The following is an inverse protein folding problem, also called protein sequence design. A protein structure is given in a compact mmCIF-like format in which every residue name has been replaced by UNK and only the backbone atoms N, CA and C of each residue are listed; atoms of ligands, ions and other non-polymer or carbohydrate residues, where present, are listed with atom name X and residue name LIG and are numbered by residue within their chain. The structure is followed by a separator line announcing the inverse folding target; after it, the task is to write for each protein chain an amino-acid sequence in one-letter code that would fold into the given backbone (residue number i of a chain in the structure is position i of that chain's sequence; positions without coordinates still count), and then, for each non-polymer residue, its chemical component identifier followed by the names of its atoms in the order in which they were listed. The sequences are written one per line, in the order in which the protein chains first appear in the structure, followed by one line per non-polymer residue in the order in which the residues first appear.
data_IF_459892011269
#
_entry.id   IF_459892011269
#
_cell.length_a   1.000
_cell.length_b   1.000
_cell.length_c   1.000
_cell.angle_alpha   90.00
_cell.angle_beta   90.00
_cell.angle_gamma   90.00
#
_symmetry.space_group_name_H-M   'P 1'
#
loop_
_entity.id
_entity.type
_entity.pdbx_description
1 polymer ?
#
# COMPACT_ATOMS: atom_id res chain seq x y z
N UNK A 1 3.70 -64.65 36.28
CA UNK A 1 3.71 -62.69 36.73
C UNK A 1 4.28 -61.98 35.59
N UNK A 2 3.93 -61.57 34.43
CA UNK A 2 4.09 -60.64 34.06
C UNK A 2 4.40 -59.51 34.18
N UNK A 3 5.90 -58.77 34.38
CA UNK A 3 6.61 -57.57 34.93
C UNK A 3 5.31 -56.71 34.21
N UNK A 4 5.34 -55.43 34.36
CA UNK A 4 4.28 -54.08 34.37
C UNK A 4 5.40 -53.36 33.55
N UNK A 5 5.33 -53.15 32.11
CA UNK A 5 6.66 -51.98 31.31
C UNK A 5 6.11 -50.54 31.94
N UNK A 6 6.72 -50.11 32.19
CA UNK A 6 6.83 -48.34 33.18
C UNK A 6 6.36 -47.55 31.38
N UNK A 7 5.14 -46.84 31.30
CA UNK A 7 4.68 -45.75 30.22
C UNK A 7 5.68 -44.29 30.76
N UNK A 8 6.55 -44.43 29.61
CA UNK A 8 7.15 -42.93 30.00
C UNK A 8 6.26 -41.83 29.29
N UNK A 9 5.35 -40.71 29.77
CA UNK A 9 5.03 -39.94 29.89
C UNK A 9 6.05 -38.68 28.85
N UNK A 10 5.67 -38.57 27.32
CA UNK A 10 6.52 -37.74 26.74
C UNK A 10 6.01 -35.97 27.41
N UNK A 11 7.13 -35.60 27.86
CA UNK A 11 6.90 -34.17 28.32
C UNK A 11 6.29 -33.35 26.83
N UNK A 12 5.72 -32.66 26.92
CA UNK A 12 5.99 -31.31 25.72
C UNK A 12 6.79 -30.56 26.28
N UNK A 13 7.87 -30.40 25.27
CA UNK A 13 8.64 -29.42 25.49
C UNK A 13 8.28 -28.16 25.18
N UNK A 14 8.17 -27.03 26.20
CA UNK A 14 7.46 -25.82 26.24
C UNK A 14 8.68 -24.95 26.05
N UNK A 15 8.16 -24.06 24.68
CA UNK A 15 8.86 -23.27 24.21
C UNK A 15 9.30 -22.15 24.68
N UNK A 16 10.10 -22.01 25.33
CA UNK A 16 10.65 -20.86 26.43
C UNK A 16 10.81 -19.20 25.97
N UNK A 17 10.56 -17.86 26.46
CA UNK A 17 10.58 -17.07 25.28
C UNK A 17 11.91 -16.71 25.22
N UNK A 18 13.47 -17.32 25.95
CA UNK A 18 14.30 -17.22 25.23
C UNK A 18 14.58 -18.01 23.79
N UNK A 19 13.84 -19.66 23.96
CA UNK A 19 14.21 -19.80 22.31
C UNK A 19 12.90 -19.05 21.40
N UNK A 20 11.70 -18.12 21.43
CA UNK A 20 11.45 -17.56 20.37
C UNK A 20 12.19 -16.27 20.42
N UNK A 21 12.62 -15.36 21.12
CA UNK A 21 13.67 -14.37 20.89
C UNK A 21 14.70 -14.63 19.86
N UNK A 22 15.38 -15.95 20.76
CA UNK A 22 16.53 -16.39 19.61
C UNK A 22 16.25 -16.82 18.08
N UNK A 23 14.88 -17.26 17.55
CA UNK A 23 14.14 -17.67 16.65
C UNK A 23 14.01 -16.36 15.71
N UNK A 24 13.62 -15.25 16.48
CA UNK A 24 13.45 -14.05 16.31
C UNK A 24 14.81 -13.53 15.94
N UNK A 25 15.56 -13.84 16.42
CA UNK A 25 16.76 -12.96 15.98
C UNK A 25 17.98 -13.59 15.21
N UNK A 26 17.79 -14.77 14.33
CA UNK A 26 18.06 -16.00 13.35
C UNK A 26 17.38 -14.92 12.16
N UNK A 27 15.75 -15.21 11.99
CA UNK A 27 15.25 -14.40 11.30
C UNK A 27 15.49 -13.18 10.84
N UNK A 28 15.60 -12.16 11.79
CA UNK A 28 15.73 -10.78 11.37
C UNK A 28 17.19 -10.68 10.62
N UNK A 29 17.80 -11.59 10.41
CA UNK A 29 19.33 -11.66 9.66
C UNK A 29 18.62 -12.01 8.03
N UNK A 30 18.33 -13.18 8.18
CA UNK A 30 17.37 -12.91 6.46
C UNK A 30 16.51 -12.02 6.04
N UNK A 31 16.18 -10.71 6.77
CA UNK A 31 15.17 -9.62 6.47
C UNK A 31 16.02 -9.10 5.78
N UNK A 32 17.54 -8.63 6.65
CA UNK A 32 18.23 -7.50 6.19
C UNK A 32 18.95 -7.64 5.03
N UNK A 33 17.94 -7.85 3.83
CA UNK A 33 18.65 -7.13 2.68
C UNK A 33 18.73 -6.11 1.99
N UNK A 34 19.91 -5.43 1.71
CA UNK A 34 20.01 -4.05 0.69
C UNK A 34 18.93 -3.75 -0.12
N UNK A 35 18.02 -2.37 0.28
CA UNK A 35 17.23 -2.16 -0.07
C UNK A 35 16.98 -2.25 -1.84
N UNK A 36 18.23 -2.05 -2.58
CA UNK A 36 18.46 -2.13 -3.88
C UNK A 36 18.67 -3.51 -4.60
N UNK A 37 18.47 -4.77 -3.41
CA UNK A 37 18.86 -5.42 -4.43
C UNK A 37 16.75 -6.24 -4.27
N UNK A 38 15.81 -5.54 -3.43
CA UNK A 38 14.33 -6.17 -3.84
C UNK A 38 13.84 -5.32 -4.87
N UNK A 39 14.18 -3.93 -5.32
CA UNK A 39 14.34 -3.24 -6.28
C UNK A 39 15.07 -3.53 -7.47
N UNK A 40 15.94 -4.22 -7.39
CA UNK A 40 16.76 -4.51 -8.60
C UNK A 40 17.50 -2.94 -8.87
N UNK A 41 18.51 -3.00 -10.07
CA UNK A 41 18.80 -1.31 -10.67
C UNK A 41 17.74 -1.40 -11.53
N UNK A 42 17.55 0.04 -10.86
CA UNK A 42 16.26 1.20 -11.46
C UNK A 42 15.12 1.17 -11.11
N UNK A 43 14.68 -0.19 -10.15
CA UNK A 43 13.09 0.36 -9.26
C UNK A 43 13.40 0.73 -8.03
N UNK A 44 12.76 1.85 -7.85
CA UNK A 44 11.92 2.61 -6.58
C UNK A 44 11.45 1.32 -5.63
N UNK A 45 11.67 1.02 -4.83
CA UNK A 45 11.29 0.39 -3.74
C UNK A 45 9.73 0.97 -2.90
N UNK A 46 8.39 -0.07 -3.06
CA UNK A 46 7.44 0.94 -2.68
C UNK A 46 7.53 1.76 -1.67
N UNK A 47 8.41 1.47 -0.67
CA UNK A 47 8.93 2.44 0.60
C UNK A 47 9.56 3.66 0.26
N UNK A 48 10.07 3.88 -0.62
CA UNK A 48 10.73 4.86 -1.22
C UNK A 48 10.16 5.83 -1.95
N UNK A 49 8.89 5.36 -2.42
CA UNK A 49 7.98 6.63 -3.04
C UNK A 49 7.40 7.44 -2.44
N UNK A 50 7.30 8.95 -3.18
CA UNK A 50 6.65 9.33 -2.47
C UNK A 50 4.81 9.39 -2.18
N UNK A 51 4.08 9.31 -1.34
CA UNK A 51 2.74 8.79 -1.28
C UNK A 51 2.39 10.34 -1.57
N UNK A 52 1.25 10.59 -2.85
CA UNK A 52 0.43 11.84 -2.83
C UNK A 52 -0.89 11.15 -3.52
N UNK A 53 -1.55 12.14 -2.58
CA UNK A 53 -2.90 12.53 -2.42
C UNK A 53 -3.10 13.09 -3.56
N UNK A 54 -4.57 13.38 -3.79
CA UNK A 54 -5.37 13.83 -5.09
C UNK A 54 -6.50 14.33 -4.28
N UNK A 55 -7.08 15.64 -3.82
CA UNK A 55 -7.85 16.56 -3.53
C UNK A 55 -8.34 17.19 -4.88
N UNK A 56 -9.66 16.35 -5.69
CA UNK A 56 -10.01 17.44 -6.23
C UNK A 56 -9.72 16.50 -7.65
N UNK A 57 -10.48 15.37 -8.07
CA UNK A 57 -10.55 14.61 -9.35
C UNK A 57 -11.58 15.00 -10.57
N UNK A 58 -11.30 16.40 -10.71
CA UNK A 58 -11.68 17.11 -12.29
C UNK A 58 -11.29 17.07 -13.02
N UNK A 59 -11.47 17.97 -14.61
CA UNK A 59 -10.62 17.59 -15.47
C UNK A 59 -8.79 17.95 -15.15
N UNK A 60 -8.64 18.95 -14.71
CA UNK A 60 -6.99 19.10 -14.24
C UNK A 60 -6.79 18.11 -13.46
N UNK A 61 -7.35 17.90 -12.32
CA UNK A 61 -6.96 16.79 -11.45
C UNK A 61 -6.79 15.23 -12.35
N UNK A 62 -7.56 14.83 -13.08
CA UNK A 62 -7.13 13.65 -13.87
C UNK A 62 -6.17 13.83 -14.49
N UNK A 63 -5.84 14.73 -15.02
CA UNK A 63 -4.42 15.29 -15.61
C UNK A 63 -3.27 15.30 -15.42
N UNK A 64 -3.33 15.87 -14.05
CA UNK A 64 -2.64 15.79 -12.95
C UNK A 64 -2.04 14.67 -12.45
N UNK A 65 -2.95 13.61 -12.12
CA UNK A 65 -3.00 12.24 -12.00
C UNK A 65 -2.43 11.45 -13.01
N UNK A 66 -2.90 11.52 -14.53
CA UNK A 66 -2.03 10.80 -14.92
C UNK A 66 -0.25 11.30 -15.65
N UNK A 67 -0.26 12.34 -15.49
CA UNK A 67 1.19 12.97 -15.16
C UNK A 67 1.67 12.28 -14.14
N UNK A 68 1.53 12.17 -12.90
CA UNK A 68 1.97 11.81 -11.90
C UNK A 68 2.06 9.94 -11.94
N UNK A 69 1.36 9.53 -12.27
CA UNK A 69 1.59 8.01 -13.31
C UNK A 69 2.93 7.91 -13.51
N UNK A 70 3.52 8.98 -14.50
CA UNK A 70 5.01 8.39 -14.98
C UNK A 70 5.93 9.16 -14.19
N UNK A 71 6.12 9.45 -13.01
CA UNK A 71 6.93 9.59 -12.43
C UNK A 71 7.09 8.34 -11.50
N UNK A 72 8.46 8.18 -11.50
CA UNK A 72 8.85 6.55 -11.10
C UNK A 72 8.79 6.55 -9.34
N UNK A 73 9.31 7.45 -8.84
CA UNK A 73 9.44 7.96 -7.26
C UNK A 73 7.85 8.68 -6.80
N UNK A 74 6.90 8.55 -7.34
CA UNK A 74 5.83 9.01 -7.00
C UNK A 74 4.67 7.71 -6.79
N UNK A 75 4.06 7.31 -5.82
CA UNK A 75 2.59 6.96 -5.86
C UNK A 75 1.87 7.49 -5.42
N UNK A 76 0.18 7.39 -6.34
CA UNK A 76 -1.09 8.05 -5.81
C UNK A 76 -1.52 7.38 -4.32
N UNK A 77 -1.60 7.43 -3.46
CA UNK A 77 -1.89 6.81 -2.09
C UNK A 77 -3.24 6.88 -1.58
N UNK A 78 -4.06 8.11 -2.07
CA UNK A 78 -5.71 8.12 -1.51
C UNK A 78 -6.19 9.11 -2.57
N UNK A 79 -6.99 9.25 -2.96
CA UNK A 79 -8.27 10.38 -3.78
C UNK A 79 -9.00 10.96 -2.77
N UNK A 80 -9.25 12.07 -2.90
CA UNK A 80 -10.93 13.38 -1.77
C UNK A 80 -11.19 13.76 -3.36
N UNK A 81 -12.42 12.99 -3.36
CA UNK A 81 -13.73 14.41 -4.54
C UNK A 81 -15.17 13.82 -3.49
N UNK A 82 -15.81 15.06 -3.97
CA UNK A 82 -17.21 15.17 -3.54
C UNK A 82 -18.20 14.51 -4.35
N UNK A 83 -17.49 14.40 -5.75
CA UNK A 83 -17.99 14.17 -7.19
C UNK A 83 -17.97 12.58 -7.32
N UNK A 84 -19.25 12.37 -7.14
CA UNK A 84 -18.77 10.45 -7.65
C UNK A 84 -17.87 10.84 -9.28
N UNK A 85 -19.14 11.17 -10.61
CA UNK A 85 -18.72 11.30 -11.58
C UNK A 85 -19.00 12.62 -12.27
N UNK A 86 -18.91 12.59 -13.28
CA UNK A 86 -18.90 13.23 -13.96
C UNK A 86 -18.44 13.79 -16.05
N UNK A 87 -19.33 14.32 -16.88
CA UNK A 87 -19.14 13.82 -18.02
C UNK A 87 -18.88 15.09 -18.37
N UNK A 88 -17.09 15.80 -19.05
CA UNK A 88 -16.44 16.44 -19.51
C UNK A 88 -16.09 16.31 -20.66
N UNK A 89 -16.60 15.65 -21.39
CA UNK A 89 -16.61 15.56 -23.07
C UNK A 89 -16.82 17.08 -24.07
N UNK A 90 -17.73 17.70 -23.36
CA UNK A 90 -17.62 19.68 -23.90
C UNK A 90 -16.89 20.65 -23.48
N UNK A 91 -16.08 19.90 -22.32
CA UNK A 91 -15.58 20.88 -21.53
C UNK A 91 -13.76 20.71 -22.16
N UNK A 92 -12.66 21.93 -21.34
CA UNK A 92 -11.37 21.79 -22.26
C UNK A 92 -10.87 20.57 -22.07
N UNK A 93 -10.81 19.80 -20.64
CA UNK A 93 -10.04 18.97 -20.31
C UNK A 93 -10.60 17.33 -21.08
N UNK A 94 -11.90 17.48 -21.25
CA UNK A 94 -12.89 16.15 -22.20
C UNK A 94 -12.90 15.45 -21.17
N UNK A 95 -13.14 14.31 -21.95
CA UNK A 95 -13.61 12.57 -21.11
C UNK A 95 -14.73 12.76 -19.45
N UNK A 96 -14.40 11.90 -18.45
CA UNK A 96 -14.98 11.37 -17.49
C UNK A 96 -14.36 11.58 -16.40
N UNK A 97 -14.96 12.59 -15.75
CA UNK A 97 -14.20 12.76 -14.37
C UNK A 97 -15.04 12.58 -13.12
N UNK A 98 -14.00 13.08 -11.95
CA UNK A 98 -14.44 12.40 -10.34
C UNK A 98 -14.10 11.70 -10.08
N UNK A 99 -15.09 11.10 -8.48
CA UNK A 99 -13.81 9.60 -8.07
C UNK A 99 -13.98 8.33 -8.58
N UNK A 100 -15.11 8.13 -9.18
CA UNK A 100 -14.96 6.69 -9.86
C UNK A 100 -14.47 6.57 -11.25
N UNK A 101 -13.82 7.48 -12.45
CA UNK A 101 -12.95 7.64 -13.41
C UNK A 101 -11.53 7.45 -12.68
N UNK A 102 -11.36 8.36 -11.90
CA UNK A 102 -9.94 8.01 -10.71
C UNK A 102 -9.35 7.36 -10.32
N UNK A 103 -10.79 6.77 -9.10
CA UNK A 103 -10.57 5.44 -8.62
C UNK A 103 -10.15 4.24 -9.79
N UNK A 104 -10.96 3.94 -10.78
CA UNK A 104 -10.69 3.16 -12.20
C UNK A 104 -9.34 3.34 -12.57
N UNK A 105 -8.71 4.42 -12.97
CA UNK A 105 -7.61 5.28 -13.83
C UNK A 105 -6.11 4.47 -12.37
N UNK A 106 -6.34 4.55 -11.00
CA UNK A 106 -5.93 3.79 -10.32
C UNK A 106 -5.62 2.90 -9.94
N UNK A 107 -6.51 1.53 -10.20
CA UNK A 107 -6.78 0.53 -10.10
C UNK A 107 -6.18 -0.46 -12.00
N UNK A 108 -6.18 0.71 -12.54
CA UNK A 108 -5.85 0.04 -14.19
C UNK A 108 -3.86 0.53 -14.11
N UNK A 109 -3.52 1.41 -13.37
CA UNK A 109 -2.37 1.59 -12.94
C UNK A 109 -1.48 0.98 -12.33
N UNK A 110 -1.88 0.77 -11.08
CA UNK A 110 -1.52 -0.22 -9.84
C UNK A 110 -2.13 -1.90 -9.89
N UNK A 111 -3.13 -2.11 -10.43
CA UNK A 111 -3.67 -3.58 -10.26
C UNK A 111 -4.82 -3.67 -8.93
N UNK A 112 -4.64 -2.30 -8.34
CA UNK A 112 -5.38 -2.31 -7.12
C UNK A 112 -5.79 -0.79 -6.70
N UNK A 113 -6.92 -0.38 -6.04
CA UNK A 113 -7.57 0.55 -5.48
C UNK A 113 -6.48 1.11 -4.41
N UNK A 114 -6.88 2.27 -4.16
CA UNK A 114 -6.44 3.18 -3.11
C UNK A 114 -8.02 3.83 -2.39
N UNK A 115 -7.15 4.14 -1.12
CA UNK A 115 -8.57 4.96 -0.17
C UNK A 115 -9.18 6.35 -0.62
N UNK A 116 -10.31 6.23 -0.95
CA UNK A 116 -11.12 7.48 -1.30
C UNK A 116 -12.10 8.19 0.12
N UNK A 117 -12.25 9.28 -0.30
CA UNK A 117 -12.63 10.05 0.38
C UNK A 117 -13.56 11.13 0.35
N UNK A 118 -14.62 11.69 0.95
CA UNK A 118 -15.34 13.15 0.63
C UNK A 118 -15.12 13.86 1.01
N UNK A 119 -14.48 13.43 2.04
CA UNK A 119 -14.09 14.85 2.95
C UNK A 119 -12.38 14.78 2.89
N UNK A 120 -11.77 15.69 2.90
CA UNK A 120 -10.30 16.02 2.81
C UNK A 120 -9.88 16.21 4.40
N UNK A 121 -10.52 16.48 5.20
CA UNK A 121 -10.09 16.41 6.95
C UNK A 121 -9.96 15.12 7.18
N UNK A 122 -10.81 14.33 6.69
CA UNK A 122 -11.01 13.06 7.02
C UNK A 122 -9.78 12.20 6.37
N UNK A 123 -9.13 12.65 5.17
CA UNK A 123 -7.74 12.33 4.76
C UNK A 123 -6.67 12.39 5.26
N UNK A 124 -6.97 13.24 5.79
CA UNK A 124 -5.53 14.43 6.24
C UNK A 124 -5.47 13.71 7.87
N UNK A 125 -6.17 13.71 8.36
CA UNK A 125 -6.02 12.26 9.16
C UNK A 125 -6.13 11.09 9.44
N UNK A 126 -6.40 10.40 8.44
CA UNK A 126 -6.32 8.93 8.79
C UNK A 126 -4.84 8.02 7.63
N UNK A 127 -4.60 9.50 6.38
CA UNK A 127 -3.51 9.27 5.42
C UNK A 127 -1.89 10.02 5.86
N UNK A 128 -1.14 9.40 6.06
CA UNK A 128 0.27 9.78 6.40
C UNK A 128 0.75 10.27 5.06
N UNK A 129 0.60 11.61 4.14
CA UNK A 129 0.62 11.62 2.93
C UNK A 129 1.19 13.29 2.60
N UNK A 130 2.13 13.40 1.66
CA UNK A 130 2.16 14.70 1.12
C UNK A 130 1.52 15.16 0.53
N UNK A 131 0.88 16.56 0.71
CA UNK A 131 0.07 17.15 -0.07
C UNK A 131 0.93 18.62 -1.22
N UNK A 132 0.59 18.25 -2.86
CA UNK A 132 1.30 18.95 -3.61
C UNK A 132 -0.09 19.28 -5.10
#
# INVERSE_FOLDING_TARGET
MKAQKANSINAKKRITRRDFLGGLATATALTIVPRHVLGGSGNIAPSEKVNVAIIGTGGQGIVNMKQLFNEPDVRIAALCDINEFSDYSMFYYGGTAGMKPALELVRKQYGQACPTYHDYNQMLDEEDIVIR
#
